data_IF_951005063633
#
_entry.id   IF_951005063633
#
_cell.length_a   1.000
_cell.length_b   1.000
_cell.length_c   1.000
_cell.angle_alpha   90.00
_cell.angle_beta   90.00
_cell.angle_gamma   90.00
#
_symmetry.space_group_name_H-M   'P 1'
#
loop_
_entity.id
_entity.type
_entity.pdbx_description
1 polymer ?
#
# COMPACT_ATOMS: atom_id res chain seq x y z
N UNK A 1 1.77 39.99 51.26
CA UNK A 1 0.67 39.15 51.48
C UNK A 1 0.92 38.07 50.13
N UNK A 2 0.39 36.97 50.78
CA UNK A 2 -0.18 35.43 50.53
C UNK A 2 0.95 35.31 49.14
N UNK A 3 1.80 33.84 48.93
CA UNK A 3 2.14 33.02 47.90
C UNK A 3 0.75 32.12 47.34
N UNK A 4 0.89 31.68 46.09
CA UNK A 4 0.37 30.04 45.68
C UNK A 4 0.82 30.21 44.04
N UNK A 5 1.50 29.66 43.35
CA UNK A 5 1.84 28.12 43.23
C UNK A 5 0.91 27.76 42.35
N UNK A 6 0.22 27.11 41.57
CA UNK A 6 0.26 25.72 41.04
C UNK A 6 0.39 25.96 39.72
N UNK A 7 1.02 25.14 39.15
CA UNK A 7 1.08 23.93 37.23
C UNK A 7 -0.14 24.08 36.67
N UNK A 8 0.11 24.16 35.48
CA UNK A 8 -0.73 22.94 34.93
C UNK A 8 0.17 23.05 32.96
N UNK A 9 1.14 22.47 33.27
CA UNK A 9 1.49 21.39 32.40
C UNK A 9 0.73 21.36 31.32
N UNK A 10 1.41 21.63 30.01
CA UNK A 10 1.84 20.81 29.48
C UNK A 10 1.05 19.94 28.85
N UNK A 11 0.40 19.98 28.24
CA UNK A 11 -0.19 18.91 27.46
C UNK A 11 0.18 18.85 25.97
N UNK A 12 1.13 18.74 25.88
CA UNK A 12 1.58 17.87 24.71
C UNK A 12 0.85 16.99 24.50
N UNK A 13 -0.03 16.89 23.61
CA UNK A 13 -0.61 15.74 22.88
C UNK A 13 0.08 15.66 21.90
N UNK A 14 1.24 14.37 22.46
CA UNK A 14 1.74 13.76 20.66
C UNK A 14 0.66 12.80 20.45
N UNK A 15 -0.08 13.34 19.21
CA UNK A 15 -1.11 12.89 18.84
C UNK A 15 0.05 11.86 17.90
N UNK A 16 0.67 10.62 18.60
CA UNK A 16 1.14 9.48 17.91
C UNK A 16 -0.29 8.22 17.81
N UNK A 17 -1.08 8.94 16.91
CA UNK A 17 -2.22 8.31 15.88
C UNK A 17 -1.58 7.93 14.60
N UNK A 18 -1.08 6.81 14.79
CA UNK A 18 -1.04 5.67 14.11
C UNK A 18 -1.40 5.79 12.75
N UNK A 19 -0.13 5.49 11.84
CA UNK A 19 0.24 5.42 10.60
C UNK A 19 -0.68 3.53 10.69
N UNK A 20 -2.01 3.52 10.56
CA UNK A 20 -3.13 2.63 10.68
C UNK A 20 -2.38 1.82 9.72
N UNK A 21 -1.70 0.53 10.31
CA UNK A 21 -1.02 -0.86 9.55
C UNK A 21 -2.53 -1.17 9.58
N UNK A 22 -2.76 -2.48 8.48
CA UNK A 22 -2.98 -3.56 8.41
C UNK A 22 -3.50 -4.98 9.67
N UNK A 23 -3.96 -4.12 10.78
CA UNK A 23 -4.12 -4.59 12.54
C UNK A 23 -4.89 -4.46 13.09
N UNK A 24 -6.31 -5.74 13.23
CA UNK A 24 -6.84 -5.21 14.13
C UNK A 24 -8.87 -5.27 13.95
N UNK A 25 -9.34 -5.48 14.29
CA UNK A 25 -9.87 -6.73 14.74
C UNK A 25 -10.52 -7.75 14.52
N UNK A 26 -10.35 -9.18 14.32
CA UNK A 26 -10.88 -10.54 14.27
C UNK A 26 -10.15 -11.91 15.32
N UNK A 27 -11.69 -11.85 15.97
CA UNK A 27 -11.47 -13.15 17.20
C UNK A 27 -11.53 -14.14 16.31
N UNK A 28 -10.42 -14.77 15.69
CA UNK A 28 -10.24 -16.25 14.82
C UNK A 28 -8.93 -16.66 16.00
N UNK A 29 -9.06 -17.66 16.25
CA UNK A 29 -8.34 -18.88 16.89
C UNK A 29 -7.41 -19.57 16.24
N UNK A 30 -7.02 -19.59 14.74
CA UNK A 30 -6.55 -20.18 13.27
C UNK A 30 -5.27 -20.04 14.20
N UNK A 31 -4.51 -21.49 14.97
CA UNK A 31 -3.59 -21.26 15.06
C UNK A 31 -2.96 -21.98 13.55
N UNK A 32 -2.38 -21.29 11.99
CA UNK A 32 -1.99 -21.99 11.19
C UNK A 32 -0.79 -21.70 11.14
N UNK A 33 -0.08 -23.05 11.25
CA UNK A 33 1.19 -23.19 10.75
C UNK A 33 1.32 -22.20 9.47
N UNK A 34 2.52 -21.20 9.43
CA UNK A 34 3.18 -20.48 8.68
C UNK A 34 3.79 -21.15 7.58
N UNK A 35 3.83 -20.97 6.22
CA UNK A 35 4.28 -21.21 5.29
C UNK A 35 5.78 -22.04 5.37
N UNK A 36 5.62 -23.51 4.52
CA UNK A 36 6.78 -23.90 4.40
C UNK A 36 8.12 -23.63 3.97
N UNK A 37 9.18 -22.97 5.06
CA UNK A 37 10.42 -22.24 4.68
C UNK A 37 11.83 -22.93 4.32
N UNK A 38 11.70 -24.37 4.64
CA UNK A 38 12.46 -25.03 5.18
C UNK A 38 13.64 -25.08 3.55
N UNK A 39 13.31 -24.63 2.34
CA UNK A 39 14.43 -24.74 0.96
C UNK A 39 15.10 -23.65 1.44
N UNK A 40 14.45 -22.69 1.42
CA UNK A 40 15.27 -20.71 1.93
C UNK A 40 16.31 -21.11 3.44
N UNK A 41 17.60 -20.77 2.78
CA UNK A 41 18.66 -20.42 3.17
C UNK A 41 18.52 -19.01 3.91
N UNK A 42 19.35 -18.30 5.41
CA UNK A 42 19.42 -17.15 5.60
C UNK A 42 21.21 -17.81 5.69
N UNK A 43 21.47 -16.20 6.19
CA UNK A 43 23.18 -16.30 6.20
C UNK A 43 23.02 -14.85 6.92
N UNK A 44 24.38 -14.69 7.85
CA UNK A 44 24.94 -13.70 8.40
C UNK A 44 25.39 -12.52 7.25
N UNK A 45 24.82 -11.12 7.46
CA UNK A 45 25.19 -10.06 6.35
C UNK A 45 25.64 -8.98 6.77
N UNK A 46 27.06 -8.62 6.08
CA UNK A 46 27.83 -7.35 6.93
C UNK A 46 27.67 -5.66 6.09
N UNK A 47 26.54 -5.71 5.56
CA UNK A 47 26.20 -4.30 4.83
C UNK A 47 25.41 -3.89 6.06
N UNK A 48 25.15 -2.79 5.61
CA UNK A 48 23.91 -1.64 6.02
C UNK A 48 22.70 -1.39 5.41
N UNK A 49 21.79 -1.04 6.04
CA UNK A 49 20.51 -1.17 6.07
C UNK A 49 20.57 0.16 5.90
N UNK A 50 19.80 0.55 4.91
CA UNK A 50 19.05 2.02 4.53
C UNK A 50 17.40 2.48 5.16
N UNK A 51 16.48 1.34 5.23
CA UNK A 51 15.26 1.43 5.84
C UNK A 51 15.06 1.35 7.27
N UNK A 52 13.86 2.14 7.57
CA UNK A 52 13.75 2.88 9.18
C UNK A 52 14.88 2.89 9.65
N UNK A 53 15.06 3.05 11.07
CA UNK A 53 16.18 3.09 11.82
C UNK A 53 16.80 1.64 12.34
N UNK A 54 16.56 0.62 11.45
CA UNK A 54 17.35 -0.37 11.24
C UNK A 54 18.57 -0.47 11.11
N UNK A 55 19.49 0.72 11.36
CA UNK A 55 20.80 1.12 11.13
C UNK A 55 21.58 0.07 12.39
N UNK A 56 22.24 -0.61 12.45
CA UNK A 56 23.39 -1.28 12.76
C UNK A 56 23.93 -2.49 13.47
N UNK A 57 23.01 -3.47 13.76
CA UNK A 57 22.39 -4.88 14.42
C UNK A 57 22.34 -5.94 13.90
N UNK A 58 23.00 -6.91 14.05
CA UNK A 58 23.27 -9.04 13.21
C UNK A 58 21.81 -8.51 12.01
N UNK A 59 22.22 -8.53 10.82
CA UNK A 59 21.83 -8.16 9.32
C UNK A 59 21.85 -9.67 8.99
N UNK A 60 20.43 -10.67 8.68
CA UNK A 60 20.50 -11.97 7.88
C UNK A 60 20.02 -11.55 6.65
N UNK A 61 20.46 -12.18 5.69
CA UNK A 61 20.05 -11.99 3.87
C UNK A 61 19.45 -13.23 3.58
N UNK A 62 18.68 -13.72 2.21
CA UNK A 62 18.23 -14.52 1.73
C UNK A 62 18.72 -14.22 0.25
N UNK A 63 18.10 -14.75 -1.00
CA UNK A 63 18.23 -13.70 -2.18
C UNK A 63 18.17 -12.25 -2.73
N UNK A 64 16.95 -12.58 -2.14
CA UNK A 64 16.16 -10.55 -2.34
C UNK A 64 16.13 -9.83 -1.61
N UNK A 65 16.11 -10.35 -0.07
CA UNK A 65 15.98 -9.69 1.27
C UNK A 65 17.36 -9.48 2.13
N UNK A 66 17.32 -8.23 2.50
CA UNK A 66 18.20 -8.23 4.05
C UNK A 66 16.82 -7.97 4.97
N UNK A 67 17.39 -8.56 6.26
CA UNK A 67 17.01 -8.18 7.22
C UNK A 67 17.43 -7.85 8.53
N UNK A 68 17.06 -6.58 9.43
CA UNK A 68 17.74 -6.10 10.58
C UNK A 68 16.45 -5.76 11.68
N UNK A 69 16.53 -5.34 13.14
CA UNK A 69 16.40 -4.87 13.96
C UNK A 69 16.47 -3.90 14.60
N UNK A 70 15.96 -3.05 14.92
CA UNK A 70 15.99 -1.68 15.67
C UNK A 70 15.81 -1.82 17.16
N UNK A 71 16.03 -3.24 17.63
CA UNK A 71 15.49 -3.63 19.59
C UNK A 71 16.66 -4.69 19.21
N UNK A 72 17.48 -5.24 19.83
CA UNK A 72 17.99 -6.17 20.54
C UNK A 72 17.10 -7.04 21.36
N UNK A 73 15.92 -6.80 21.54
CA UNK A 73 14.90 -7.93 22.12
C UNK A 73 14.27 -9.26 21.12
N UNK A 74 14.42 -8.75 19.99
CA UNK A 74 14.43 -9.41 18.53
C UNK A 74 15.33 -10.36 18.49
N UNK A 75 14.87 -11.89 18.49
CA UNK A 75 16.07 -13.06 18.84
C UNK A 75 16.50 -13.22 16.87
N UNK A 76 17.90 -13.76 17.03
CA UNK A 76 18.15 -14.27 15.63
C UNK A 76 16.95 -14.95 14.88
N UNK A 77 16.98 -16.08 15.72
CA UNK A 77 16.08 -17.21 14.78
C UNK A 77 14.59 -16.69 14.76
N UNK A 78 13.74 -15.40 15.09
CA UNK A 78 12.35 -14.66 14.87
C UNK A 78 13.21 -14.11 13.41
N UNK A 79 14.18 -13.11 13.68
CA UNK A 79 14.88 -12.87 12.51
C UNK A 79 14.77 -13.76 10.89
N UNK A 80 15.50 -14.52 11.55
CA UNK A 80 15.71 -16.20 10.68
C UNK A 80 14.12 -16.45 9.87
N UNK A 81 13.06 -16.40 10.70
CA UNK A 81 12.22 -17.38 10.49
C UNK A 81 11.13 -15.68 9.82
N UNK A 82 11.81 -14.54 9.91
CA UNK A 82 10.69 -13.70 9.19
C UNK A 82 11.30 -13.50 7.69
N UNK A 83 12.57 -12.82 7.62
CA UNK A 83 13.21 -13.54 5.83
C UNK A 83 12.60 -14.09 5.80
N UNK A 84 12.74 -15.34 5.94
CA UNK A 84 12.40 -16.64 5.14
C UNK A 84 10.91 -16.67 4.78
N UNK A 85 10.28 -15.94 5.66
CA UNK A 85 8.50 -15.73 5.41
C UNK A 85 8.23 -14.73 4.35
N UNK A 86 9.15 -14.09 4.35
CA UNK A 86 9.22 -12.68 3.30
C UNK A 86 9.58 -13.32 2.13
N UNK A 87 10.83 -14.05 1.94
CA UNK A 87 11.19 -14.38 0.42
C UNK A 87 10.10 -15.48 0.09
N UNK A 88 9.51 -16.53 0.95
CA UNK A 88 8.68 -17.03 0.37
C UNK A 88 7.49 -16.58 -0.44
N UNK A 89 6.88 -15.55 0.68
CA UNK A 89 6.03 -14.63 -0.17
C UNK A 89 6.02 -14.09 -1.40
N UNK A 90 7.59 -13.38 -1.66
CA UNK A 90 8.23 -12.70 -2.76
C UNK A 90 7.93 -13.81 -3.78
N UNK A 91 8.58 -15.04 -3.58
CA UNK A 91 8.54 -16.21 -4.60
C UNK A 91 7.12 -16.04 -5.44
N UNK A 92 6.37 -16.48 -4.75
CA UNK A 92 4.75 -16.54 -4.90
C UNK A 92 4.33 -15.58 -5.45
N UNK A 93 4.51 -14.68 -5.16
CA UNK A 93 3.95 -13.06 -5.75
C UNK A 93 4.87 -12.46 -7.00
N UNK A 94 5.89 -12.66 -7.47
CA UNK A 94 6.71 -12.53 -8.49
C UNK A 94 6.17 -13.63 -9.65
N UNK A 95 5.89 -14.71 -8.73
CA UNK A 95 5.40 -15.74 -9.68
C UNK A 95 4.42 -15.44 -10.79
N UNK A 96 4.02 -16.40 -12.12
CA UNK A 96 2.99 -16.34 -13.05
C UNK A 96 1.16 -16.64 -12.66
N UNK A 97 1.36 -16.73 -11.38
CA UNK A 97 -0.45 -16.65 -10.63
C UNK A 97 -0.56 -15.29 -9.93
N UNK A 98 0.52 -14.43 -9.64
CA UNK A 98 0.08 -12.72 -9.38
C UNK A 98 0.40 -12.13 -10.25
N UNK A 99 2.28 -11.63 -9.64
CA UNK A 99 2.45 -10.06 -10.79
C UNK A 99 3.05 -10.77 -12.06
N UNK A 100 3.85 -12.17 -11.87
CA UNK A 100 4.49 -13.00 -13.34
C UNK A 100 5.09 -11.70 -13.57
N UNK A 101 6.51 -11.01 -12.70
CA UNK A 101 7.32 -10.35 -13.19
C UNK A 101 8.81 -11.00 -12.60
N UNK A 102 9.69 -10.19 -13.27
CA UNK A 102 11.22 -11.09 -12.83
C UNK A 102 11.90 -10.37 -11.96
N UNK A 103 12.09 -10.41 -10.81
CA UNK A 103 12.58 -9.69 -9.94
C UNK A 103 14.06 -8.52 -10.25
N UNK A 104 14.61 -9.22 -10.97
CA UNK A 104 16.25 -8.33 -11.75
C UNK A 104 15.44 -7.36 -12.88
N UNK A 105 15.00 -8.09 -13.73
CA UNK A 105 14.68 -7.00 -14.86
C UNK A 105 13.41 -5.79 -14.67
N UNK A 106 12.52 -6.01 -13.91
CA UNK A 106 11.16 -5.62 -13.90
C UNK A 106 11.37 -5.04 -12.59
N UNK A 107 12.08 -5.42 -11.71
CA UNK A 107 11.88 -4.77 -10.31
C UNK A 107 13.00 -4.12 -9.80
N UNK A 108 14.23 -4.71 -10.04
CA UNK A 108 15.69 -4.25 -10.45
C UNK A 108 16.11 -4.84 -8.89
N UNK A 109 15.36 -5.86 -8.19
CA UNK A 109 15.80 -6.71 -6.94
C UNK A 109 16.59 -7.60 -7.18
N UNK A 110 17.84 -7.69 -6.75
CA UNK A 110 18.96 -9.28 -7.34
C UNK A 110 19.64 -8.88 -5.65
N UNK A 111 20.61 -10.24 -5.97
CA UNK A 111 21.41 -10.41 -4.73
C UNK A 111 22.73 -9.12 -4.42
N UNK A 112 22.41 -8.14 -5.49
CA UNK A 112 23.37 -6.46 -4.67
C UNK A 112 22.11 -5.56 -4.47
N UNK A 113 20.70 -5.71 -4.99
CA UNK A 113 20.08 -4.48 -4.87
C UNK A 113 18.83 -5.31 -4.39
N UNK A 114 19.47 -5.94 -2.79
CA UNK A 114 18.04 -6.61 -2.24
C UNK A 114 16.79 -5.38 -0.95
N UNK A 115 15.66 -6.14 -1.11
CA UNK A 115 14.92 -5.14 -0.46
C UNK A 115 15.19 -5.21 0.97
N UNK A 116 15.23 -4.38 1.76
CA UNK A 116 15.03 -4.68 3.33
C UNK A 116 13.53 -4.51 4.04
N UNK A 117 14.09 -5.45 5.05
CA UNK A 117 12.97 -5.32 6.21
C UNK A 117 13.51 -4.93 7.36
N UNK A 118 13.09 -3.95 7.98
CA UNK A 118 12.96 -3.59 9.50
C UNK A 118 12.35 -3.65 10.23
N UNK A 119 12.59 -4.95 11.63
CA UNK A 119 11.78 -5.58 12.63
C UNK A 119 12.01 -4.16 13.95
N UNK A 120 10.36 -3.85 14.06
CA UNK A 120 9.91 -2.75 14.98
C UNK A 120 9.47 -3.51 15.87
N UNK A 121 9.81 -3.28 17.22
CA UNK A 121 9.38 -3.56 18.23
C UNK A 121 8.30 -2.84 18.40
N UNK A 122 7.86 -1.54 18.46
CA UNK A 122 6.50 -0.82 18.54
C UNK A 122 5.86 -0.74 18.07
N UNK A 123 5.78 -1.55 16.95
CA UNK A 123 4.53 -1.27 15.40
C UNK A 123 3.93 -2.33 15.80
N UNK A 124 4.11 -3.37 16.91
CA UNK A 124 3.34 -4.59 17.18
C UNK A 124 2.93 -5.96 16.56
N UNK A 125 2.08 -5.86 15.78
CA UNK A 125 1.44 -6.46 14.85
C UNK A 125 1.12 -5.84 13.72
N UNK A 126 1.54 -4.94 13.40
CA UNK A 126 1.44 -3.58 12.28
C UNK A 126 2.11 -3.62 11.21
N UNK A 127 2.32 -3.50 10.15
CA UNK A 127 3.26 -3.28 8.71
C UNK A 127 3.16 -1.82 8.04
N UNK A 128 4.26 -1.35 7.26
CA UNK A 128 4.27 -0.02 6.26
C UNK A 128 5.48 -0.91 5.13
N UNK A 129 4.99 -0.50 3.89
CA UNK A 129 5.37 -1.05 2.90
C UNK A 129 6.11 0.53 2.11
N UNK A 130 7.40 0.60 1.12
CA UNK A 130 7.66 1.34 0.05
C UNK A 130 8.41 0.64 -0.77
N UNK A 131 9.07 1.17 -1.67
CA UNK A 131 9.64 0.80 -2.68
C UNK A 131 11.57 -0.12 -2.26
N UNK A 132 11.90 0.35 -1.09
CA UNK A 132 12.45 -0.11 -0.68
C UNK A 132 12.65 -1.16 -0.06
N UNK A 133 11.50 -1.60 0.61
CA UNK A 133 11.17 -3.19 1.31
C UNK A 133 10.11 -2.53 2.38
N UNK A 134 10.00 -2.86 3.87
CA UNK A 134 9.16 -3.07 4.65
C UNK A 134 9.73 -3.22 6.11
N UNK A 135 8.80 -2.26 6.81
CA UNK A 135 8.95 -2.05 8.05
C UNK A 135 7.81 -3.05 8.57
N UNK A 136 7.76 -3.40 9.81
CA UNK A 136 6.78 -4.91 10.44
C UNK A 136 7.35 -5.19 11.87
N UNK A 137 6.22 -5.19 12.44
CA UNK A 137 6.29 -5.22 14.06
C UNK A 137 6.57 -6.83 14.05
N UNK A 138 7.21 -7.02 15.29
CA UNK A 138 7.57 -8.13 15.85
C UNK A 138 6.71 -9.24 16.29
N UNK A 139 5.47 -8.89 16.81
CA UNK A 139 4.26 -9.52 17.63
C UNK A 139 4.07 -11.01 16.05
N UNK A 140 4.37 -10.31 14.78
CA UNK A 140 4.15 -11.21 13.42
C UNK A 140 4.68 -12.55 13.44
N UNK A 141 3.61 -13.74 13.54
CA UNK A 141 4.23 -14.94 13.16
C UNK A 141 3.18 -15.94 12.59
N UNK A 142 3.50 -16.97 12.19
CA UNK A 142 3.02 -17.79 11.56
C UNK A 142 1.71 -17.47 10.15
N UNK A 143 0.72 -18.11 9.85
CA UNK A 143 0.04 -17.51 9.91
C UNK A 143 -0.32 -15.51 8.65
N UNK A 144 -0.24 -15.33 10.43
CA UNK A 144 -0.21 -13.61 10.76
C UNK A 144 1.01 -13.06 9.74
N UNK A 145 2.33 -13.55 9.82
CA UNK A 145 3.14 -12.94 9.44
C UNK A 145 3.27 -13.10 7.86
N UNK A 146 2.94 -14.56 7.64
CA UNK A 146 2.38 -14.43 5.91
C UNK A 146 1.53 -13.70 5.21
N UNK A 147 0.58 -13.93 6.17
CA UNK A 147 -0.72 -12.15 5.34
C UNK A 147 0.24 -11.07 5.46
N UNK A 148 0.59 -10.36 6.40
CA UNK A 148 1.38 -9.37 6.33
C UNK A 148 2.52 -8.90 5.60
N UNK A 149 3.14 -10.23 5.15
CA UNK A 149 4.14 -10.13 3.97
C UNK A 149 3.66 -10.40 3.00
N UNK A 150 2.52 -10.71 2.42
CA UNK A 150 2.11 -10.77 1.14
C UNK A 150 1.15 -9.41 1.00
N UNK A 151 0.62 -9.12 1.93
CA UNK A 151 0.37 -7.33 1.85
C UNK A 151 1.09 -6.48 1.76
N UNK A 152 2.03 -6.26 2.71
CA UNK A 152 3.06 -5.27 2.51
C UNK A 152 3.87 -5.52 0.79
N UNK A 153 4.50 -6.71 1.21
CA UNK A 153 4.91 -6.76 -0.52
C UNK A 153 4.73 -6.69 -1.79
N UNK A 154 3.03 -7.02 -1.63
CA UNK A 154 1.99 -6.25 -2.66
C UNK A 154 2.08 -4.92 -2.98
N UNK A 155 2.50 -3.83 -2.05
CA UNK A 155 2.76 -2.42 -2.41
C UNK A 155 4.21 -2.24 -2.48
N UNK A 156 5.23 -3.18 -2.16
CA UNK A 156 6.53 -2.84 -2.59
C UNK A 156 7.03 -3.46 -3.74
N UNK A 157 6.41 -4.23 -4.58
CA UNK A 157 6.07 -4.95 -6.02
C UNK A 157 5.70 -3.97 -6.69
N UNK A 158 4.34 -3.35 -6.41
CA UNK A 158 3.53 -2.36 -7.05
C UNK A 158 4.34 -1.26 -7.41
N UNK A 159 4.91 -0.80 -5.77
CA UNK A 159 5.70 0.53 -5.76
C UNK A 159 7.03 0.48 -6.98
N UNK A 160 7.62 -0.83 -7.02
CA UNK A 160 9.03 -0.72 -8.00
C UNK A 160 7.98 -0.81 -9.73
N UNK A 161 6.92 -1.70 -9.48
CA UNK A 161 6.45 -1.76 -11.06
C UNK A 161 6.39 -0.48 -11.77
N UNK A 162 6.10 0.57 -10.93
CA UNK A 162 5.83 1.77 -11.50
C UNK A 162 6.94 2.50 -11.94
N UNK A 163 7.85 2.89 -10.32
CA UNK A 163 8.62 3.19 -10.52
C UNK A 163 8.89 3.97 -9.07
N UNK A 164 10.07 4.12 -8.46
CA UNK A 164 10.27 4.51 -7.45
C UNK A 164 10.58 5.90 -6.52
N UNK A 165 9.80 6.66 -7.67
CA UNK A 165 9.67 7.88 -7.03
C UNK A 165 7.62 8.20 -7.26
N UNK A 166 7.04 7.40 -7.81
CA UNK A 166 6.13 8.03 -8.21
C UNK A 166 5.08 8.22 -7.30
N UNK A 167 4.37 8.84 -7.36
CA UNK A 167 3.24 9.77 -6.25
C UNK A 167 1.39 8.66 -7.01
N UNK A 168 1.45 8.49 -8.04
CA UNK A 168 0.42 7.63 -8.46
C UNK A 168 -0.74 7.08 -7.74
N UNK A 169 0.27 5.97 -7.71
CA UNK A 169 -0.69 4.92 -7.00
C UNK A 169 -0.68 5.17 -5.34
N UNK A 170 0.20 5.63 -4.52
CA UNK A 170 -0.09 6.37 -3.34
C UNK A 170 -1.55 7.82 -3.44
N UNK A 171 -1.76 7.92 -4.49
CA UNK A 171 -2.67 8.72 -4.32
C UNK A 171 -4.43 7.65 -4.89
N UNK A 172 -4.33 6.85 -5.60
CA UNK A 172 -4.94 5.89 -5.29
C UNK A 172 -4.81 4.88 -4.28
N UNK A 173 -4.91 5.06 -3.03
CA UNK A 173 -5.30 4.45 -2.23
C UNK A 173 -6.12 3.05 -1.85
N UNK A 174 -7.57 3.63 -2.30
CA UNK A 174 -8.14 2.52 -2.85
C UNK A 174 -7.64 1.36 -3.26
N UNK A 175 -7.22 1.40 -4.36
CA UNK A 175 -6.63 0.46 -5.60
C UNK A 175 -5.60 -0.14 -4.72
N UNK A 176 -4.23 0.51 -4.24
CA UNK A 176 -2.90 0.50 -4.03
C UNK A 176 -3.40 -1.22 -2.88
N UNK A 177 -4.84 -0.26 -2.07
CA UNK A 177 -4.65 -1.80 -0.66
C UNK A 177 -5.59 -2.45 -0.90
N UNK A 178 -6.60 -1.95 -1.82
CA UNK A 178 -7.60 -2.83 -2.08
C UNK A 178 -6.60 -4.34 -2.89
N UNK A 179 -5.56 -3.80 -3.75
CA UNK A 179 -4.66 -4.85 -4.57
C UNK A 179 -4.24 -5.98 -3.12
N UNK A 180 -3.53 -4.65 -2.42
CA UNK A 180 -2.69 -5.77 -1.98
C UNK A 180 -3.96 -6.94 -0.53
N UNK A 181 -5.27 -6.53 0.20
CA UNK A 181 -6.11 -7.36 0.55
C UNK A 181 -6.38 -8.28 -0.68
N UNK A 182 -6.81 -8.15 -1.92
CA UNK A 182 -6.97 -9.42 -2.67
C UNK A 182 -6.18 -10.24 -2.76
N UNK A 183 -5.16 -9.70 -2.60
CA UNK A 183 -3.68 -10.59 -2.89
C UNK A 183 -3.36 -11.16 -1.49
N UNK A 184 -3.44 -10.81 -0.37
CA UNK A 184 -3.41 -11.11 1.18
C UNK A 184 -4.02 -12.32 1.52
N UNK A 185 -5.20 -11.70 1.65
CA UNK A 185 -6.51 -12.91 2.59
C UNK A 185 -8.07 -12.55 1.79
N UNK A 186 -8.16 -11.96 0.48
CA UNK A 186 -9.27 -11.65 -0.42
C UNK A 186 -10.60 -11.76 0.23
N UNK A 187 -10.32 -11.17 1.61
CA UNK A 187 -12.04 -10.89 2.15
C UNK A 187 -12.88 -9.38 1.49
N UNK A 188 -13.65 -9.13 1.13
CA UNK A 188 -14.84 -9.01 1.01
C UNK A 188 -15.93 -8.16 2.16
N UNK A 189 -16.42 -7.32 1.95
CA UNK A 189 -17.48 -6.58 3.37
C UNK A 189 -18.77 -7.38 2.32
N UNK A 190 -19.86 -7.76 3.41
CA UNK A 190 -20.89 -8.05 3.21
C UNK A 190 -21.72 -7.17 2.70
N UNK A 191 -23.12 -6.66 2.34
CA UNK A 191 -23.83 -5.66 2.05
C UNK A 191 -24.23 -5.08 3.34
N UNK A 192 -24.56 -5.47 4.29
CA UNK A 192 -25.09 -4.59 5.26
C UNK A 192 -23.75 -3.82 6.06
N UNK A 193 -22.41 -4.27 6.00
CA UNK A 193 -21.50 -3.71 6.47
C UNK A 193 -21.13 -2.64 5.71
N UNK A 194 -20.70 -3.23 4.12
CA UNK A 194 -20.55 -2.15 3.15
C UNK A 194 -21.71 -0.61 3.33
N UNK A 195 -23.12 -0.89 3.63
CA UNK A 195 -24.21 -0.05 3.41
C UNK A 195 -23.88 1.03 4.85
N UNK A 196 -23.13 0.39 5.91
CA UNK A 196 -22.83 1.10 6.87
C UNK A 196 -21.27 2.14 7.02
N UNK A 197 -20.35 1.34 6.12
CA UNK A 197 -19.94 1.98 5.75
C UNK A 197 -19.64 3.58 5.04
N UNK A 198 -20.96 3.20 3.57
CA UNK A 198 -20.55 4.21 3.02
C UNK A 198 -22.20 5.89 3.27
N UNK A 199 -22.28 5.35 4.58
CA UNK A 199 -23.53 6.81 4.58
C UNK A 199 -21.98 7.33 5.67
N UNK A 200 -22.02 8.69 5.94
CA UNK A 200 -21.60 9.54 6.23
C UNK A 200 -22.50 10.47 7.09
N UNK A 201 -22.51 10.79 8.44
CA UNK A 201 -23.31 11.28 9.29
C UNK A 201 -23.73 12.70 9.07
N UNK A 202 -23.69 13.42 8.09
CA UNK A 202 -23.97 14.73 7.66
C UNK A 202 -24.49 14.45 5.79
N UNK A 203 -25.00 13.21 5.92
CA UNK A 203 -26.35 12.79 4.40
C UNK A 203 -25.21 12.65 3.26
N UNK A 204 -23.57 13.20 3.37
CA UNK A 204 -22.68 12.34 2.43
C UNK A 204 -22.37 11.07 1.85
N UNK A 205 -22.82 10.78 1.28
CA UNK A 205 -22.11 9.03 0.69
C UNK A 205 -20.23 9.63 0.32
N UNK A 206 -19.85 8.09 1.14
CA UNK A 206 -18.14 8.18 1.04
C UNK A 206 -18.47 6.47 0.55
N UNK A 207 -18.00 6.42 -0.85
CA UNK A 207 -17.77 5.20 -1.46
C UNK A 207 -16.02 4.85 -1.21
N UNK A 208 -15.54 3.29 -1.44
CA UNK A 208 -14.04 3.44 -1.13
C UNK A 208 -13.45 3.27 -2.45
N UNK A 209 -14.03 3.79 -3.35
CA UNK A 209 -12.97 4.55 -4.98
C UNK A 209 -13.05 5.76 -4.19
N UNK A 210 -13.69 6.87 -3.80
CA UNK A 210 -13.47 8.47 -3.51
C UNK A 210 -13.51 8.78 -2.36
N UNK A 211 -12.60 7.81 -1.62
CA UNK A 211 -11.98 7.91 -0.08
C UNK A 211 -10.87 8.39 -0.04
N UNK A 212 -9.92 8.53 -1.24
CA UNK A 212 -8.80 9.32 -1.81
C UNK A 212 -8.96 10.65 -1.52
N UNK A 213 -10.15 10.85 -1.92
CA UNK A 213 -10.72 12.36 -2.19
C UNK A 213 -10.86 13.31 -1.12
N UNK A 214 -10.55 12.42 0.09
CA UNK A 214 -10.86 13.41 1.42
C UNK A 214 -9.28 12.35 1.75
N UNK A 215 -9.18 13.42 3.18
CA UNK A 215 -8.12 13.40 4.28
C UNK A 215 -8.45 12.30 5.60
N UNK A 216 -6.97 11.53 5.86
CA UNK A 216 -7.72 10.46 6.81
C UNK A 216 -8.28 11.52 8.16
N UNK A 217 -7.84 12.75 8.07
CA UNK A 217 -8.26 13.47 9.67
C UNK A 217 -9.90 13.66 9.38
N UNK A 218 -10.49 13.97 8.26
CA UNK A 218 -11.67 14.30 7.59
C UNK A 218 -12.21 13.11 8.19
N UNK A 219 -12.34 12.39 7.68
CA UNK A 219 -13.03 10.88 7.86
C UNK A 219 -13.24 10.56 9.40
N UNK A 220 -12.26 10.75 9.55
CA UNK A 220 -12.10 10.37 11.33
C UNK A 220 -13.09 11.22 12.01
N UNK A 221 -12.72 12.92 11.95
CA UNK A 221 -13.13 13.53 12.26
C UNK A 221 -14.74 13.59 12.26
N UNK A 222 -15.09 13.57 11.09
CA UNK A 222 -16.32 13.47 10.80
C UNK A 222 -17.49 12.65 10.78
N UNK A 223 -16.92 11.54 11.39
CA UNK A 223 -17.59 10.22 10.80
C UNK A 223 -17.48 8.83 12.56
N UNK A 224 -16.24 9.21 12.88
CA UNK A 224 -15.64 8.33 13.97
C UNK A 224 -15.44 6.94 13.48
N UNK A 225 -14.88 6.90 12.02
CA UNK A 225 -14.89 5.72 11.22
C UNK A 225 -13.44 5.22 11.48
N UNK A 226 -13.19 4.18 12.19
CA UNK A 226 -11.72 3.37 11.88
C UNK A 226 -11.52 3.31 10.30
N UNK A 227 -9.56 3.55 9.24
CA UNK A 227 -9.52 3.57 8.22
C UNK A 227 -9.46 2.07 7.78
N UNK A 228 -8.84 1.53 8.91
CA UNK A 228 -8.85 -0.08 8.53
C UNK A 228 -10.05 -0.54 8.13
N UNK A 229 -11.07 0.31 8.50
CA UNK A 229 -13.11 -0.74 8.13
C UNK A 229 -12.91 -0.40 6.77
N UNK A 230 -11.48 0.56 6.11
CA UNK A 230 -12.09 0.55 4.49
C UNK A 230 -11.23 0.07 3.53
N UNK A 231 -10.15 -1.32 4.09
CA UNK A 231 -9.24 -2.10 3.43
C UNK A 231 -10.36 -3.34 2.73
N UNK A 232 -11.08 -3.83 3.81
CA UNK A 232 -11.96 -4.97 3.36
C UNK A 232 -13.03 -4.11 1.64
N UNK A 233 -13.11 -2.76 2.22
CA UNK A 233 -13.70 -1.94 1.11
C UNK A 233 -13.39 -1.97 0.29
N UNK A 234 -12.29 -1.50 -0.05
CA UNK A 234 -11.29 -1.10 -0.78
C UNK A 234 -11.63 -2.20 -2.05
N UNK A 235 -10.97 -3.68 -1.59
CA UNK A 235 -10.46 -4.87 -1.91
C UNK A 235 -12.11 -5.50 -2.59
N UNK A 236 -13.24 -5.03 -1.76
CA UNK A 236 -14.85 -5.29 -2.62
C UNK A 236 -15.03 -4.47 -4.12
N UNK A 237 -14.32 -3.27 -4.45
CA UNK A 237 -14.59 -2.50 -5.43
C UNK A 237 -13.84 -3.27 -6.04
N UNK A 238 -12.55 -3.93 -6.26
CA UNK A 238 -11.39 -4.74 -6.70
C UNK A 238 -12.51 -5.91 -7.28
N UNK A 239 -12.59 -6.38 -6.34
CA UNK A 239 -13.72 -7.86 -6.66
C UNK A 239 -14.62 -7.84 -7.26
N UNK A 240 -15.61 -6.46 -7.49
CA UNK A 240 -16.17 -5.87 -8.27
C UNK A 240 -15.78 -5.75 -9.86
N UNK A 241 -15.01 -5.11 -10.00
CA UNK A 241 -14.06 -5.15 -11.18
C UNK A 241 -13.89 -6.52 -11.90
N UNK A 242 -13.59 -7.42 -11.14
CA UNK A 242 -13.62 -9.12 -11.08
C UNK A 242 -14.78 -9.84 -11.75
N UNK A 243 -15.91 -9.22 -11.01
CA UNK A 243 -17.24 -10.04 -11.54
C UNK A 243 -17.61 -9.44 -12.79
N UNK A 244 -16.84 -8.07 -13.10
CA UNK A 244 -17.42 -7.26 -14.57
C UNK A 244 -16.44 -7.86 -15.49
N UNK A 245 -15.34 -8.76 -15.46
CA UNK A 245 -14.63 -9.35 -16.14
C UNK A 245 -13.14 -9.19 -16.27
N UNK A 246 -12.56 -8.49 -15.04
CA UNK A 246 -11.28 -8.44 -15.25
C UNK A 246 -10.52 -9.34 -14.51
N UNK A 247 -9.17 -9.62 -14.53
CA UNK A 247 -8.63 -10.78 -13.87
C UNK A 247 -7.57 -10.15 -12.96
N UNK A 248 -6.95 -10.76 -12.27
CA UNK A 248 -5.29 -9.95 -11.34
C UNK A 248 -4.73 -9.75 -12.59
N UNK A 249 -4.25 -10.50 -13.76
CA UNK A 249 -3.17 -9.72 -14.66
C UNK A 249 -3.79 -8.78 -14.85
N UNK A 250 -4.89 -8.09 -15.00
CA UNK A 250 -5.39 -6.92 -15.58
C UNK A 250 -5.41 -5.65 -14.38
N UNK A 251 -4.83 -6.13 -13.68
CA UNK A 251 -4.68 -5.17 -12.41
C UNK A 251 -2.85 -5.11 -12.26
N UNK A 252 -2.47 -5.96 -12.69
CA UNK A 252 -1.03 -5.79 -12.92
C UNK A 252 -0.61 -4.94 -14.07
N UNK A 253 -1.05 -5.31 -15.66
CA UNK A 253 -1.28 -4.58 -16.38
C UNK A 253 -1.50 -3.19 -15.98
N UNK A 254 -2.32 -2.60 -15.22
CA UNK A 254 -2.61 -1.37 -14.96
C UNK A 254 -1.58 -0.45 -14.51
N UNK A 255 -0.88 -1.34 -13.53
CA UNK A 255 0.33 -0.84 -13.02
C UNK A 255 1.59 -0.44 -13.87
N UNK A 256 1.64 -1.52 -14.93
CA UNK A 256 2.72 -1.13 -16.44
C UNK A 256 2.00 0.07 -17.03
N UNK A 257 0.64 0.51 -17.05
CA UNK A 257 0.22 1.35 -18.33
C UNK A 257 0.50 2.48 -17.19
N UNK A 258 0.31 2.62 -15.93
CA UNK A 258 0.58 3.66 -15.05
C UNK A 258 2.27 4.29 -15.17
N UNK A 259 3.04 3.50 -14.86
CA UNK A 259 4.25 3.80 -15.17
C UNK A 259 4.70 4.52 -16.61
N UNK A 260 4.15 3.72 -17.56
CA UNK A 260 4.01 3.67 -18.98
C UNK A 260 3.76 5.01 -19.46
N UNK A 261 2.70 5.79 -19.00
CA UNK A 261 1.84 7.12 -18.90
C UNK A 261 2.54 8.41 -18.30
N UNK A 262 3.21 7.68 -16.56
CA UNK A 262 4.54 8.54 -16.03
C UNK A 262 5.26 9.03 -16.37
N UNK A 263 6.13 7.82 -17.30
CA UNK A 263 7.14 7.55 -17.65
C UNK A 263 7.41 9.32 -18.73
N UNK A 264 6.50 9.58 -19.08
CA UNK A 264 6.32 10.89 -20.19
C UNK A 264 7.40 11.94 -19.30
N UNK A 265 6.62 12.13 -17.87
CA UNK A 265 7.11 13.22 -17.24
C UNK A 265 8.33 12.96 -16.28
N UNK A 266 9.15 11.40 -16.12
CA UNK A 266 10.24 11.05 -15.09
C UNK A 266 11.27 11.79 -14.98
N UNK A 267 11.91 12.35 -15.81
CA UNK A 267 12.89 13.38 -15.56
C UNK A 267 12.62 14.34 -14.84
N UNK A 268 11.27 14.91 -14.89
CA UNK A 268 11.08 16.14 -14.13
C UNK A 268 10.74 15.64 -12.83
N UNK A 269 10.37 15.05 -12.87
CA UNK A 269 9.98 14.24 -11.02
C UNK A 269 11.17 14.12 -10.46
N UNK A 270 11.93 13.02 -11.25
CA UNK A 270 12.97 12.48 -10.69
C UNK A 270 14.05 14.28 -10.08
N UNK A 271 13.76 14.88 -11.03
CA UNK A 271 14.43 16.18 -10.51
C UNK A 271 13.94 16.99 -9.29
N UNK A 272 12.94 17.17 -9.37
CA UNK A 272 12.39 17.44 -7.92
C UNK A 272 12.47 17.19 -6.74
N UNK A 273 12.53 15.90 -6.84
CA UNK A 273 12.24 14.60 -5.40
C UNK A 273 13.72 14.68 -5.09
N UNK A 274 14.91 14.94 -5.88
CA UNK A 274 16.04 15.10 -5.47
C UNK A 274 16.68 16.65 -5.02
N UNK A 275 16.16 17.74 -5.69
CA UNK A 275 16.38 19.17 -5.15
C UNK A 275 15.48 19.31 -3.68
N UNK A 276 14.26 18.73 -3.61
CA UNK A 276 13.34 19.27 -2.27
C UNK A 276 13.93 18.12 -1.39
N UNK A 277 14.38 18.42 -0.16
CA UNK A 277 14.62 17.50 0.35
C UNK A 277 13.67 16.73 1.98
N UNK A 278 12.67 16.63 0.88
CA UNK A 278 11.32 16.57 1.33
C UNK A 278 11.12 14.58 1.31
N UNK A 279 12.37 13.68 1.53
CA UNK A 279 12.29 12.85 2.62
C UNK A 279 11.85 12.38 3.81
N UNK A 280 10.29 11.79 4.32
CA UNK A 280 9.67 11.69 5.26
C UNK A 280 8.87 12.26 5.65
N UNK A 281 7.16 12.06 5.47
CA UNK A 281 6.57 12.66 6.69
C UNK A 281 5.77 13.40 6.06
N UNK A 282 4.31 12.59 6.01
CA UNK A 282 3.10 12.83 5.57
C UNK A 282 3.21 14.13 4.83
N UNK A 283 3.22 14.87 3.85
CA UNK A 283 3.01 15.66 2.73
C UNK A 283 1.62 15.21 1.88
N UNK A 284 0.64 16.56 2.31
CA UNK A 284 -0.59 16.12 1.84
C UNK A 284 -0.24 15.63 0.18
N UNK A 285 -0.64 14.34 -0.71
CA UNK A 285 -0.15 14.23 -1.67
C UNK A 285 -1.42 15.01 -2.20
N UNK A 286 -2.54 15.83 -2.48
CA UNK A 286 -3.18 16.36 -3.30
C UNK A 286 -2.12 17.92 -3.86
N UNK A 287 -0.79 17.74 -3.61
CA UNK A 287 -0.37 19.52 -4.10
C UNK A 287 0.68 18.85 -4.60
N UNK A 288 1.24 17.74 -5.39
CA UNK A 288 2.45 17.15 -5.96
C UNK A 288 1.81 16.39 -7.27
N UNK A 289 0.61 16.27 -7.67
CA UNK A 289 0.23 16.15 -9.35
C UNK A 289 0.13 17.56 -9.85
N UNK A 290 0.47 18.76 -9.37
CA UNK A 290 0.72 20.00 -9.92
C UNK A 290 2.10 20.17 -10.30
N UNK A 291 2.71 19.44 -10.10
CA UNK A 291 4.38 19.24 -11.39
C UNK A 291 4.53 18.44 -12.95
N UNK A 292 3.12 17.64 -12.55
CA UNK A 292 3.44 17.27 -14.43
C UNK A 292 2.23 17.88 -14.76
N UNK A 293 1.43 19.07 -14.41
CA UNK A 293 0.17 19.53 -14.49
C UNK A 293 0.27 20.33 -16.31
N UNK A 294 -0.82 20.61 -16.30
CA UNK A 294 -0.79 20.90 -17.95
C UNK A 294 -1.04 22.53 -18.23
N UNK A 295 -0.49 22.87 -16.84
CA UNK A 295 -0.22 24.57 -16.85
C UNK A 295 1.55 24.98 -17.13
N UNK A 296 2.33 23.92 -16.78
CA UNK A 296 4.08 24.54 -17.25
C UNK A 296 4.41 23.38 -18.53
N UNK A 297 4.53 24.44 -19.32
CA UNK A 297 5.36 24.09 -20.96
C UNK A 297 6.85 23.30 -20.15
N UNK A 298 6.31 22.22 -20.90
CA UNK A 298 7.75 21.03 -20.77
C UNK A 298 7.00 20.10 -19.52
N UNK A 299 6.37 20.07 -18.71
CA UNK A 299 6.43 19.49 -17.30
C UNK A 299 5.08 18.59 -17.57
N UNK A 300 4.37 18.44 -18.78
CA UNK A 300 3.17 17.84 -18.81
C UNK A 300 3.04 16.04 -19.21
N UNK A 301 2.22 15.49 -18.06
CA UNK A 301 2.30 14.06 -18.31
C UNK A 301 1.52 13.93 -20.00
N UNK A 302 2.05 13.22 -20.75
CA UNK A 302 1.54 12.87 -21.82
C UNK A 302 1.00 11.19 -21.86
N UNK A 303 -0.21 11.42 -22.76
CA UNK A 303 -0.46 9.80 -23.74
C UNK A 303 -1.14 10.11 -24.92
N UNK A 304 -0.62 9.08 -25.85
CA UNK A 304 -1.35 9.80 -26.84
C UNK A 304 -0.82 10.53 -27.65
N UNK A 305 0.05 11.35 -27.19
CA UNK A 305 0.29 12.57 -27.58
C UNK A 305 -0.32 13.56 -27.04
N UNK A 306 -1.30 13.55 -26.39
CA UNK A 306 -2.50 14.58 -25.51
C UNK A 306 -1.62 14.68 -24.16
N UNK A 307 -2.03 15.50 -23.50
CA UNK A 307 -1.56 16.04 -22.37
C UNK A 307 -2.35 16.33 -21.29
N UNK A 308 -2.43 15.40 -19.99
CA UNK A 308 -3.66 14.77 -19.25
C UNK A 308 -2.93 15.58 -18.15
N UNK A 309 -3.95 15.47 -16.96
CA UNK A 309 -3.93 15.98 -15.51
C UNK A 309 -2.83 14.84 -15.05
N UNK A 310 -2.24 15.39 -13.98
CA UNK A 310 -1.47 13.71 -13.05
C UNK A 310 -2.77 13.38 -12.45
N UNK A 311 -3.90 13.81 -12.16
CA UNK A 311 -4.75 13.62 -11.23
C UNK A 311 -5.55 12.24 -12.13
N UNK A 312 -5.49 12.72 -13.15
CA UNK A 312 -6.33 11.42 -14.68
C UNK A 312 -5.13 10.48 -14.60
N UNK A 313 -4.16 10.10 -14.60
CA UNK A 313 -3.19 8.72 -15.03
C UNK A 313 -3.86 7.27 -14.80
N UNK A 314 -4.40 7.75 -13.76
CA UNK A 314 -5.09 6.27 -13.00
C UNK A 314 -6.10 5.77 -13.76
N UNK A 315 -6.84 7.16 -13.53
CA UNK A 315 -8.62 6.88 -14.37
C UNK A 315 -8.28 6.42 -15.67
N UNK A 316 -7.06 7.27 -16.80
CA UNK A 316 -6.58 6.64 -17.92
C UNK A 316 -5.95 4.77 -17.67
N UNK A 317 -4.94 4.42 -17.24
CA UNK A 317 -4.96 3.44 -16.91
C UNK A 317 -6.12 2.18 -16.65
N UNK A 318 -6.86 2.55 -16.08
CA UNK A 318 -8.10 1.73 -15.59
C UNK A 318 -9.23 1.36 -16.92
N UNK A 319 -9.19 2.37 -17.39
CA UNK A 319 -10.24 2.59 -18.43
C UNK A 319 -9.81 1.76 -19.44
N UNK A 320 -8.50 2.26 -19.60
CA UNK A 320 -8.11 1.78 -20.75
C UNK A 320 -7.29 0.14 -20.85
N UNK A 321 -7.61 -0.68 -19.49
CA UNK A 321 -7.45 -1.93 -19.56
C UNK A 321 -8.71 -2.78 -19.42
N UNK A 322 -9.87 -2.02 -18.80
CA UNK A 322 -10.87 -2.06 -18.74
C UNK A 322 -12.29 -2.30 -19.51
N UNK A 323 -11.39 -1.70 -20.89
CA UNK A 323 -12.12 -1.55 -21.75
C UNK A 323 -11.33 -2.50 -23.01
N UNK A 324 -10.43 -3.18 -22.72
CA UNK A 324 -9.92 -4.18 -23.10
C UNK A 324 -10.10 -5.89 -22.92
N UNK A 325 -10.38 -5.79 -21.82
CA UNK A 325 -11.45 -6.82 -21.23
C UNK A 325 -13.08 -6.96 -21.41
N UNK A 326 -12.79 -6.11 -22.00
CA UNK A 326 -14.87 -6.39 -22.26
C UNK A 326 -15.39 -6.28 -21.00
N UNK A 327 -15.08 -5.47 -19.73
CA UNK A 327 -15.99 -5.45 -18.43
C UNK A 327 -16.76 -4.09 -18.71
N UNK A 328 -16.67 -3.01 -19.77
CA UNK A 328 -17.02 -1.92 -20.17
C UNK A 328 -17.37 -0.85 -18.55
N UNK A 329 -16.47 -1.23 -17.62
CA UNK A 329 -16.10 -0.38 -16.32
C UNK A 329 -15.48 0.50 -16.65
N UNK A 330 -15.75 1.97 -15.74
CA UNK A 330 -15.03 2.53 -15.96
C UNK A 330 -14.39 3.31 -14.47
N UNK A 331 -13.59 4.44 -13.84
CA UNK A 331 -13.10 4.33 -13.06
C UNK A 331 -14.47 5.76 -12.87
N UNK A 332 -15.00 6.42 -13.27
CA UNK A 332 -15.96 7.20 -13.18
C UNK A 332 -17.21 6.86 -12.51
N UNK A 333 -17.37 5.55 -13.33
CA UNK A 333 -19.03 4.37 -12.48
C UNK A 333 -18.23 4.16 -11.73
N UNK A 334 -17.28 3.73 -11.26
CA UNK A 334 -16.73 3.16 -9.66
C UNK A 334 -16.86 4.68 -8.96
N UNK A 335 -16.20 5.45 -8.84
CA UNK A 335 -16.62 7.14 -8.20
C UNK A 335 -17.90 7.30 -8.21
N UNK A 336 -19.07 6.90 -9.18
CA UNK A 336 -20.00 7.69 -8.87
C UNK A 336 -21.09 6.73 -7.99
N UNK A 337 -21.23 7.53 -6.99
CA UNK A 337 -22.14 6.91 -5.59
C UNK A 337 -23.41 5.89 -6.08
N UNK A 338 -24.34 7.16 -7.08
CA UNK A 338 -25.34 5.76 -7.67
C UNK A 338 -25.22 4.80 -7.61
N UNK A 339 -24.17 4.89 -8.92
CA UNK A 339 -23.61 3.49 -9.73
C UNK A 339 -23.30 2.20 -8.56
N UNK A 340 -22.26 3.10 -7.42
CA UNK A 340 -21.86 1.86 -6.64
C UNK A 340 -22.68 1.83 -5.87
N UNK A 341 -23.41 2.05 -5.30
CA UNK A 341 -24.63 1.68 -4.62
C UNK A 341 -25.52 0.66 -5.07
N UNK A 342 -26.22 0.85 -6.64
CA UNK A 342 -26.73 0.10 -6.79
C UNK A 342 -26.69 -1.37 -7.78
N UNK A 343 -25.14 -1.05 -8.30
CA UNK A 343 -24.34 -2.41 -9.13
C UNK A 343 -23.34 -3.09 -8.37
N UNK A 344 -22.86 -2.21 -7.23
CA UNK A 344 -21.77 -3.13 -6.24
C UNK A 344 -22.56 -3.25 -5.15
N UNK A 345 -23.43 -2.84 -4.43
CA UNK A 345 -23.58 -2.94 -3.14
C UNK A 345 -24.98 -3.45 -3.26
N UNK A 346 -25.61 -3.04 -4.03
CA UNK A 346 -26.91 -4.06 -4.20
C UNK A 346 -27.19 -4.77 -5.18
N UNK A 347 -26.59 -4.94 -6.34
CA UNK A 347 -26.55 -5.70 -7.17
C UNK A 347 -24.81 -7.00 -7.13
N UNK A 348 -23.96 -6.86 -6.63
CA UNK A 348 -22.72 -7.60 -6.59
C UNK A 348 -22.72 -8.34 -5.23
N UNK A 349 -22.60 -7.56 -3.87
CA UNK A 349 -23.17 -8.05 -3.07
C UNK A 349 -24.33 -8.71 -2.10
N UNK A 350 -24.12 -10.12 -1.51
CA UNK A 350 -25.30 -10.52 -0.98
C UNK A 350 -25.53 -10.10 0.21
#
# INVERSE_FOLDING_TARGET
>A
MHKNSKHLATLVLISSTILAGCGGDDSGSGSGRGRNTSSISAYSYSGSMLIGNCVGNSVLATNDFLIGTTSNSVSAEKLESMIKSAQASFDILVGSNNFNVNAATDLGIDSQNRLQICVETELGSNGTANYEGIIIGADNSGSALDFMFDHELTHTISANIVGKVMLTISADRWFNEGLATLIADNKILSKSKMLNLINLSNGTLLIPTNVSDHDDESIWINDGKKISNFYPAYNTAIRYAMHMGASKSDFVDMLFKIRDIENSCKEQQEAYYYDSSYAHGSISITNQSSYCDDTDAGYETKYNDEIISGDDVMQVAFDEIMSRNGSGLTMNMLKDNDYFVNYVVNGFLK
#
